data_IF_301388576001
#
_entry.id   IF_301388576001
#
_cell.length_a   1.000
_cell.length_b   1.000
_cell.length_c   1.000
_cell.angle_alpha   90.00
_cell.angle_beta   90.00
_cell.angle_gamma   90.00
#
_symmetry.space_group_name_H-M   'P 1'
#
loop_
_entity.id
_entity.type
_entity.pdbx_description
1 polymer ?
#
# COMPACT_ATOMS: atom_id res chain seq x y z
N UNK A 1 -6.41 -15.61 15.03
CA UNK A 1 -7.84 -15.28 14.81
C UNK A 1 -8.27 -14.09 15.04
N UNK A 2 -8.50 -12.96 14.15
CA UNK A 2 -8.86 -11.69 14.45
C UNK A 2 -10.62 -11.57 14.94
N UNK A 3 -11.25 -11.43 16.00
CA UNK A 3 -11.97 -10.96 16.44
C UNK A 3 -12.85 -9.65 15.78
N UNK A 4 -13.95 -9.61 15.72
CA UNK A 4 -14.28 -8.53 15.24
C UNK A 4 -15.36 -7.73 16.27
N UNK A 5 -14.56 -6.08 16.24
CA UNK A 5 -14.97 -5.96 17.33
C UNK A 5 -16.37 -5.18 17.58
N UNK A 6 -17.57 -5.55 16.68
CA UNK A 6 -18.45 -5.05 16.60
C UNK A 6 -19.62 -6.91 17.03
N UNK A 7 -19.14 -7.53 16.37
CA UNK A 7 -19.88 -9.25 16.47
C UNK A 7 -19.06 -10.16 17.90
N UNK A 8 -17.87 -9.47 18.13
CA UNK A 8 -17.32 -10.72 18.70
C UNK A 8 -16.65 -11.77 18.08
N UNK A 9 -17.39 -12.09 16.76
CA UNK A 9 -17.24 -13.42 15.75
C UNK A 9 -15.86 -13.65 15.19
N UNK A 10 -15.11 -14.49 15.03
CA UNK A 10 -14.21 -14.58 13.99
C UNK A 10 -14.09 -13.84 11.71
N UNK A 11 -12.97 -13.62 12.56
CA UNK A 11 -13.20 -12.44 11.19
C UNK A 11 -12.05 -13.67 9.92
N UNK A 12 -12.96 -13.63 8.87
CA UNK A 12 -12.40 -14.46 7.70
C UNK A 12 -11.79 -13.94 6.59
N UNK A 13 -10.49 -14.30 5.57
CA UNK A 13 -10.56 -13.75 4.43
C UNK A 13 -11.69 -14.49 2.69
N UNK A 14 -12.26 -13.27 2.35
CA UNK A 14 -13.08 -13.82 1.40
C UNK A 14 -11.92 -13.43 0.12
N UNK A 15 -12.15 -13.70 -0.58
CA UNK A 15 -11.98 -13.37 -1.85
C UNK A 15 -13.26 -12.03 -2.95
N UNK A 16 -13.02 -11.54 -3.69
CA UNK A 16 -13.85 -10.78 -3.83
C UNK A 16 -13.25 -9.71 -5.56
N UNK A 17 -14.13 -9.50 -5.96
CA UNK A 17 -13.25 -8.89 -7.06
C UNK A 17 -12.41 -7.98 -7.53
N UNK A 18 -12.23 -7.29 -6.21
CA UNK A 18 -10.81 -6.13 -5.60
C UNK A 18 -10.19 -6.93 -5.31
N UNK A 19 -9.82 -8.65 -4.82
CA UNK A 19 -9.10 -9.02 -4.36
C UNK A 19 -9.48 -9.61 -3.07
N UNK A 20 -8.89 -10.15 -1.96
CA UNK A 20 -9.19 -10.39 -0.32
C UNK A 20 -9.54 -9.81 0.15
N UNK A 21 -9.98 -9.57 1.07
CA UNK A 21 -10.54 -9.09 2.10
C UNK A 21 -11.46 -9.47 3.15
N UNK A 22 -11.01 -8.94 4.53
CA UNK A 22 -11.11 -9.63 5.97
C UNK A 22 -12.58 -8.95 6.51
N UNK A 23 -13.54 -10.07 6.53
CA UNK A 23 -14.98 -10.01 7.03
C UNK A 23 -15.55 -10.89 8.03
N UNK A 24 -16.16 -10.18 9.06
CA UNK A 24 -17.16 -10.84 10.40
C UNK A 24 -17.91 -12.49 9.87
N UNK A 25 -17.27 -12.96 10.14
CA UNK A 25 -18.20 -14.60 9.66
C UNK A 25 -19.51 -14.60 9.78
N UNK A 26 -20.30 -13.51 10.90
CA UNK A 26 -21.55 -13.72 11.13
C UNK A 26 -22.45 -12.28 10.04
N UNK A 27 -21.75 -12.33 8.52
CA UNK A 27 -22.83 -12.25 7.29
C UNK A 27 -23.71 -12.52 7.29
N UNK A 28 -25.00 -12.18 7.18
CA UNK A 28 -25.42 -10.87 6.99
C UNK A 28 -25.14 -9.70 8.19
N UNK A 29 -25.65 -10.40 9.28
CA UNK A 29 -26.00 -9.72 10.63
C UNK A 29 -24.72 -8.47 10.94
N UNK A 30 -23.21 -9.07 11.07
CA UNK A 30 -22.43 -8.43 11.31
C UNK A 30 -21.45 -7.92 9.86
N UNK A 31 -22.09 -7.12 8.89
CA UNK A 31 -21.27 -6.23 7.86
C UNK A 31 -20.00 -5.61 7.87
N UNK A 32 -19.21 -5.95 9.35
CA UNK A 32 -17.92 -5.48 9.58
C UNK A 32 -16.99 -5.79 8.47
N UNK A 33 -16.18 -4.86 7.43
CA UNK A 33 -15.17 -5.57 6.77
C UNK A 33 -13.84 -4.87 7.00
N UNK A 34 -13.64 -5.57 7.45
CA UNK A 34 -11.65 -4.52 7.76
C UNK A 34 -11.11 -4.97 6.38
N UNK A 35 -10.85 -3.75 5.72
CA UNK A 35 -10.58 -3.51 4.48
C UNK A 35 -9.07 -3.69 5.20
N UNK A 36 -8.39 -4.42 4.90
CA UNK A 36 -6.76 -4.79 4.87
C UNK A 36 -6.03 -3.56 3.60
N UNK A 37 -5.29 -2.52 4.68
CA UNK A 37 -4.81 -1.56 4.06
C UNK A 37 -4.37 -1.79 2.34
N UNK A 38 -4.67 -1.60 1.74
CA UNK A 38 -3.88 -2.27 0.40
C UNK A 38 -2.84 -2.19 0.49
N UNK A 39 -1.87 -4.09 0.95
CA UNK A 39 -0.76 -4.64 0.87
C UNK A 39 -0.36 -4.42 -0.66
N UNK A 40 -0.22 -2.85 -1.05
CA UNK A 40 1.24 -2.43 -2.16
C UNK A 40 2.50 -3.05 -1.06
N UNK A 41 3.68 -3.58 -1.83
CA UNK A 41 4.71 -3.80 -1.37
C UNK A 41 4.87 -3.11 -0.26
N UNK A 42 5.83 -2.40 0.51
CA UNK A 42 6.64 -1.61 0.93
C UNK A 42 7.55 -1.24 -0.20
N UNK A 43 7.34 0.62 -0.09
CA UNK A 43 7.85 1.04 -1.51
C UNK A 43 9.61 0.45 -1.10
N UNK A 44 9.94 0.43 -2.42
CA UNK A 44 10.88 -0.58 -2.16
C UNK A 44 12.33 0.63 -1.96
N UNK A 45 13.51 1.06 -1.00
CA UNK A 45 14.06 1.95 -0.87
C UNK A 45 15.37 1.90 -2.02
N UNK A 46 15.65 3.03 -2.70
CA UNK A 46 16.62 2.81 -3.65
C UNK A 46 17.86 3.27 -3.69
N UNK A 47 18.27 3.43 -2.24
CA UNK A 47 19.60 3.79 -1.62
C UNK A 47 20.24 5.18 -1.99
N UNK A 48 19.33 5.75 -3.86
CA UNK A 48 19.91 6.92 -3.82
C UNK A 48 19.43 8.15 -2.80
N UNK A 49 20.47 8.53 -2.12
CA UNK A 49 20.01 9.84 -1.78
C UNK A 49 19.52 10.68 -2.51
N UNK A 50 18.49 11.60 -2.08
CA UNK A 50 17.91 12.97 -2.82
C UNK A 50 18.83 14.33 -2.91
N UNK A 51 19.16 14.39 -4.36
CA UNK A 51 19.98 15.77 -4.98
C UNK A 51 19.43 16.95 -3.81
N UNK A 52 18.18 16.85 -4.15
CA UNK A 52 17.12 18.15 -3.78
C UNK A 52 16.83 18.75 -2.55
N UNK A 53 17.07 17.58 -1.89
CA UNK A 53 17.09 17.42 0.08
C UNK A 53 18.20 17.40 0.42
N UNK A 54 19.07 16.49 0.65
CA UNK A 54 20.35 16.12 0.97
C UNK A 54 20.11 14.77 1.84
N UNK A 55 18.70 14.93 2.11
CA UNK A 55 18.84 14.28 3.73
C UNK A 55 17.52 12.84 3.45
N UNK A 56 16.49 13.04 2.34
CA UNK A 56 16.13 12.51 1.94
C UNK A 56 16.29 11.20 1.13
N UNK A 57 16.01 9.92 0.74
CA UNK A 57 15.77 8.81 0.41
C UNK A 57 15.22 8.39 -0.61
N UNK A 58 15.21 8.22 -2.29
CA UNK A 58 14.30 7.50 -2.69
C UNK A 58 13.89 6.62 -2.60
N UNK A 59 12.49 6.36 -2.57
CA UNK A 59 11.35 5.42 -2.34
C UNK A 59 10.92 5.02 -3.55
N UNK A 60 10.77 3.53 -3.92
CA UNK A 60 9.86 2.84 -5.11
C UNK A 60 8.45 3.09 -5.19
N UNK A 61 7.61 3.45 -5.31
CA UNK A 61 6.51 3.49 -5.42
C UNK A 61 5.82 2.93 -6.58
N UNK A 62 4.89 2.05 -6.39
CA UNK A 62 3.89 1.78 -7.74
C UNK A 62 2.75 2.37 -7.93
N UNK A 63 2.85 3.40 -8.88
CA UNK A 63 1.50 4.00 -9.32
C UNK A 63 0.99 3.37 -10.26
N UNK A 64 -0.11 4.15 -10.52
CA UNK A 64 -1.44 4.01 -11.71
C UNK A 64 -0.73 3.64 -13.21
N UNK A 65 0.43 4.09 -13.26
CA UNK A 65 1.39 4.03 -14.81
C UNK A 65 2.75 3.03 -14.44
N UNK A 66 2.86 2.60 -13.20
CA UNK A 66 3.70 1.77 -12.90
C UNK A 66 4.57 2.49 -12.22
N UNK A 67 6.23 1.74 -12.30
CA UNK A 67 7.24 2.08 -10.41
C UNK A 67 7.93 3.59 -11.09
N UNK A 68 8.01 4.43 -9.80
CA UNK A 68 8.50 5.40 -9.45
C UNK A 68 9.41 5.68 -8.40
N UNK A 69 10.37 6.53 -8.35
CA UNK A 69 11.31 6.67 -7.46
C UNK A 69 10.63 8.52 -6.94
N UNK A 70 10.28 8.08 -5.91
CA UNK A 70 9.76 9.54 -5.12
C UNK A 70 10.38 9.80 -4.01
N UNK A 71 10.99 10.90 -3.41
CA UNK A 71 11.58 11.09 -2.39
C UNK A 71 10.37 10.69 -0.78
N UNK A 72 11.19 10.39 -0.08
CA UNK A 72 10.12 9.90 1.48
C UNK A 72 10.20 10.81 1.86
N UNK A 73 10.64 12.31 1.93
CA UNK A 73 10.30 13.81 2.62
C UNK A 73 9.27 13.83 1.99
N UNK A 74 8.55 13.28 1.56
CA UNK A 74 6.76 14.16 0.83
C UNK A 74 6.19 14.25 1.58
N UNK A 75 5.45 15.97 2.00
CA UNK A 75 5.23 16.69 1.37
C UNK A 75 6.35 17.46 1.33
N UNK A 76 6.99 17.70 2.08
CA UNK A 76 8.66 18.48 2.24
C UNK A 76 9.65 18.58 0.85
N UNK A 77 9.54 17.61 0.41
CA UNK A 77 10.43 17.21 -0.92
C UNK A 77 9.67 16.73 -2.20
N UNK A 78 9.18 17.40 -2.95
CA UNK A 78 8.34 16.72 -4.14
C UNK A 78 9.34 16.20 -5.40
N UNK A 79 10.46 15.76 -4.62
CA UNK A 79 11.23 15.15 -5.83
C UNK A 79 10.62 13.62 -6.47
N UNK A 80 10.70 13.51 -7.60
CA UNK A 80 10.40 12.57 -8.39
C UNK A 80 11.28 12.06 -9.38
N UNK A 81 11.60 11.06 -10.07
CA UNK A 81 12.62 10.46 -10.59
C UNK A 81 11.01 9.41 -11.13
N UNK A 82 11.24 9.39 -12.87
CA UNK A 82 10.44 8.20 -13.43
C UNK A 82 11.42 6.83 -13.96
N UNK A 83 10.97 5.63 -13.08
CA UNK A 83 11.77 4.55 -13.81
C UNK A 83 11.59 3.56 -14.87
N UNK A 84 12.07 4.78 -16.10
CA UNK A 84 11.74 3.87 -17.42
C UNK A 84 12.22 2.88 -17.71
N UNK A 85 11.93 1.51 -17.80
CA UNK A 85 12.33 0.72 -18.65
C UNK A 85 12.33 0.74 -19.77
N UNK A 86 12.84 1.46 -20.29
CA UNK A 86 12.72 1.85 -21.75
C UNK A 86 13.45 0.48 -22.26
N UNK A 87 13.24 -0.79 -22.78
CA UNK A 87 13.64 -1.27 -23.96
C UNK A 87 14.03 -0.70 -24.99
N UNK A 88 15.18 -0.67 -25.26
CA UNK A 88 15.78 -0.08 -27.06
C UNK A 88 15.28 -1.65 -27.48
#
# INVERSE_FOLDING_TARGET
>A
MAKCDKCGSDMVIKVGRYGNFTACSNFPECKNILKDKKTGPPPEKTGEKCDKCGEGEFLIRDGKFGKFKACSRYPQCKNTRKMESHTQ
#
